data_IF_464330815324
#
_entry.id   IF_464330815324
#
_cell.length_a   1.000
_cell.length_b   1.000
_cell.length_c   1.000
_cell.angle_alpha   90.00
_cell.angle_beta   90.00
_cell.angle_gamma   90.00
#
_symmetry.space_group_name_H-M   'P 1'
#
loop_
_entity.id
_entity.type
_entity.pdbx_description
1 polymer ?
#
# COMPACT_ATOMS: atom_id res chain seq x y z
N UNK A 1 111.34 -58.92 35.54
CA UNK A 1 111.38 -57.03 35.12
C UNK A 1 110.37 -56.52 33.77
N UNK A 2 111.42 -56.75 32.73
CA UNK A 2 110.95 -56.52 31.45
C UNK A 2 109.53 -56.52 30.75
N UNK A 3 109.18 -58.28 31.62
CA UNK A 3 107.81 -58.24 31.01
C UNK A 3 106.83 -57.72 31.54
N UNK A 4 107.02 -57.49 33.38
CA UNK A 4 105.86 -56.70 33.83
C UNK A 4 106.02 -55.30 33.72
N UNK A 5 106.67 -54.74 33.25
CA UNK A 5 107.02 -53.28 32.79
C UNK A 5 106.09 -53.16 31.24
N UNK A 6 106.56 -54.36 30.64
CA UNK A 6 105.34 -54.25 28.60
C UNK A 6 104.05 -54.27 29.67
N UNK A 7 103.92 -55.40 30.20
CA UNK A 7 102.40 -55.87 30.57
C UNK A 7 101.43 -54.02 31.87
N UNK A 8 102.21 -53.65 31.90
CA UNK A 8 102.09 -52.37 32.81
C UNK A 8 101.45 -51.29 31.62
N UNK A 9 102.30 -51.13 30.83
CA UNK A 9 102.50 -50.23 29.55
C UNK A 9 100.94 -50.73 28.87
N UNK A 10 100.88 -52.26 28.29
CA UNK A 10 100.09 -52.66 27.83
C UNK A 10 98.84 -52.13 28.41
N UNK A 11 98.49 -52.38 29.31
CA UNK A 11 97.34 -52.14 30.74
C UNK A 11 97.10 -50.92 30.21
N UNK A 12 98.16 -49.83 31.10
CA UNK A 12 97.86 -48.22 30.60
C UNK A 12 98.03 -47.81 29.24
N UNK A 13 98.01 -48.87 28.15
CA UNK A 13 97.52 -48.63 26.37
C UNK A 13 96.52 -48.56 26.97
N UNK A 14 95.54 -49.76 26.83
CA UNK A 14 94.46 -50.35 26.92
C UNK A 14 93.24 -49.60 27.75
N UNK A 15 93.83 -49.14 28.93
CA UNK A 15 93.09 -48.40 29.71
C UNK A 15 92.72 -47.01 29.58
N UNK A 16 93.80 -46.81 28.65
CA UNK A 16 93.78 -45.06 28.71
C UNK A 16 93.25 -44.86 27.19
N UNK A 17 93.89 -46.05 26.02
CA UNK A 17 93.22 -46.21 24.72
C UNK A 17 91.98 -46.28 24.29
N UNK A 18 91.42 -47.41 24.75
CA UNK A 18 89.85 -47.94 24.69
C UNK A 18 89.03 -47.65 25.97
N UNK A 19 88.91 -48.27 27.34
CA UNK A 19 88.26 -47.68 27.96
C UNK A 19 88.34 -46.69 28.65
N UNK A 20 88.61 -45.58 28.60
CA UNK A 20 88.50 -44.14 28.72
C UNK A 20 86.91 -43.61 27.65
N UNK A 21 87.45 -43.88 26.45
CA UNK A 21 86.85 -43.19 25.61
C UNK A 21 85.62 -43.94 25.48
N UNK A 22 85.61 -45.27 26.04
CA UNK A 22 83.62 -46.02 25.79
C UNK A 22 83.14 -45.50 27.50
N UNK A 23 84.26 -45.62 28.07
CA UNK A 23 83.23 -44.53 29.53
C UNK A 23 82.89 -43.13 28.95
N UNK A 24 83.17 -42.42 28.65
CA UNK A 24 82.94 -41.31 27.99
C UNK A 24 81.51 -41.15 27.45
N UNK A 25 81.49 -41.77 26.46
CA UNK A 25 80.42 -42.37 25.81
C UNK A 25 79.45 -43.11 26.15
N UNK A 26 79.51 -44.00 27.58
CA UNK A 26 78.79 -44.44 28.65
C UNK A 26 77.93 -43.51 29.05
N UNK A 27 78.95 -42.85 29.80
CA UNK A 27 78.59 -41.69 30.89
C UNK A 27 77.22 -40.51 30.23
N UNK A 28 77.83 -40.59 28.75
CA UNK A 28 76.92 -39.18 28.17
C UNK A 28 75.87 -40.10 27.44
N UNK A 29 75.69 -41.09 27.28
CA UNK A 29 74.16 -41.97 26.91
C UNK A 29 73.64 -41.61 28.19
N UNK A 30 73.80 -42.24 29.54
CA UNK A 30 73.30 -42.39 30.90
C UNK A 30 72.76 -40.55 31.21
N UNK A 31 73.57 -39.80 31.05
CA UNK A 31 73.29 -38.77 30.66
C UNK A 31 71.91 -38.21 30.26
N UNK A 32 72.28 -38.94 29.14
CA UNK A 32 70.98 -38.20 28.05
C UNK A 32 69.42 -39.06 28.15
N UNK A 33 69.98 -40.15 28.95
CA UNK A 33 68.39 -41.24 29.62
C UNK A 33 68.19 -41.02 30.92
N UNK A 34 69.11 -40.73 31.87
CA UNK A 34 68.27 -40.44 33.15
C UNK A 34 68.61 -39.12 33.73
N UNK A 35 69.73 -38.44 33.45
CA UNK A 35 70.52 -37.06 33.51
C UNK A 35 69.33 -36.22 33.03
N UNK A 36 70.08 -34.79 32.80
CA UNK A 36 69.98 -33.54 32.40
C UNK A 36 69.36 -33.14 30.49
N UNK A 37 69.29 -34.61 29.99
CA UNK A 37 69.08 -34.60 28.76
C UNK A 37 69.89 -33.71 27.91
N UNK A 38 71.27 -33.29 27.93
CA UNK A 38 72.00 -32.37 26.87
C UNK A 38 72.55 -32.93 25.98
N UNK A 39 71.44 -32.37 25.27
CA UNK A 39 71.78 -33.41 23.42
C UNK A 39 72.52 -32.33 23.15
N UNK A 40 73.42 -30.96 23.49
CA UNK A 40 74.69 -30.10 22.97
C UNK A 40 75.76 -30.73 23.17
N UNK A 41 75.79 -31.17 23.98
CA UNK A 41 77.55 -31.96 24.23
C UNK A 41 77.94 -33.01 23.04
N UNK A 42 79.08 -32.89 22.98
CA UNK A 42 79.51 -34.04 21.72
C UNK A 42 81.05 -34.54 22.35
N UNK A 43 81.49 -35.89 21.46
CA UNK A 43 82.10 -36.68 21.76
C UNK A 43 83.55 -35.79 21.30
N UNK A 44 84.66 -36.06 21.68
CA UNK A 44 86.07 -35.41 21.20
C UNK A 44 86.15 -36.74 19.61
N UNK A 45 86.34 -35.97 19.05
CA UNK A 45 86.57 -37.18 17.93
C UNK A 45 88.53 -36.40 16.98
N UNK A 46 89.20 -36.98 18.03
CA UNK A 46 90.86 -36.85 18.05
C UNK A 46 91.46 -38.04 17.54
N UNK A 47 90.70 -39.01 16.68
CA UNK A 47 90.98 -40.77 16.40
C UNK A 47 90.47 -41.00 15.03
N UNK A 48 91.59 -41.79 14.21
CA UNK A 48 91.25 -42.34 13.09
C UNK A 48 90.43 -43.58 13.20
N UNK A 49 90.56 -44.19 14.66
CA UNK A 49 90.28 -45.53 13.82
C UNK A 49 88.87 -45.97 14.58
N UNK A 50 88.26 -47.49 14.94
CA UNK A 50 86.81 -47.59 14.73
C UNK A 50 86.21 -46.50 16.45
N UNK A 51 86.67 -46.25 17.34
CA UNK A 51 86.28 -45.54 18.62
C UNK A 51 85.93 -44.03 17.52
N UNK A 52 87.17 -43.45 16.71
CA UNK A 52 86.58 -42.42 16.25
C UNK A 52 85.57 -42.37 15.34
N UNK A 53 85.33 -43.40 14.56
CA UNK A 53 83.99 -43.58 13.95
C UNK A 53 82.92 -43.85 14.50
N UNK A 54 82.77 -44.75 15.96
CA UNK A 54 81.67 -44.45 16.77
C UNK A 54 81.45 -43.43 17.37
N UNK A 55 82.39 -42.71 17.75
CA UNK A 55 82.33 -40.98 18.06
C UNK A 55 81.41 -40.02 17.42
N UNK A 56 81.98 -40.12 15.85
CA UNK A 56 81.44 -39.29 14.85
C UNK A 56 79.76 -40.12 14.79
N UNK A 57 79.50 -40.82 14.50
CA UNK A 57 78.20 -41.79 14.18
C UNK A 57 77.33 -41.48 15.43
N UNK A 58 77.81 -41.09 16.81
CA UNK A 58 77.24 -40.72 17.76
C UNK A 58 76.82 -39.34 17.85
N UNK A 59 78.05 -38.78 17.48
CA UNK A 59 77.56 -37.17 17.14
C UNK A 59 76.62 -36.54 15.80
N UNK A 60 76.95 -37.11 15.40
CA UNK A 60 75.65 -37.48 14.17
C UNK A 60 74.13 -37.89 14.26
N UNK A 61 74.18 -38.77 14.83
CA UNK A 61 73.08 -38.88 15.79
C UNK A 61 72.37 -37.88 16.70
N UNK A 62 73.40 -37.61 17.79
CA UNK A 62 72.89 -36.45 18.61
C UNK A 62 72.41 -35.54 17.82
N UNK A 63 73.31 -34.60 16.98
CA UNK A 63 72.83 -33.59 15.79
C UNK A 63 71.57 -33.88 15.63
N UNK A 64 71.02 -35.06 14.97
CA UNK A 64 69.69 -35.28 14.26
C UNK A 64 68.64 -35.23 15.42
N UNK A 65 68.52 -35.64 16.73
CA UNK A 65 68.05 -35.83 17.71
C UNK A 65 67.62 -34.20 18.08
N UNK A 66 68.91 -33.18 18.06
CA UNK A 66 68.97 -32.47 19.13
C UNK A 66 67.73 -31.35 17.65
N UNK A 67 68.32 -31.98 16.94
CA UNK A 67 67.18 -31.19 15.55
C UNK A 67 65.62 -31.33 15.39
N UNK A 68 65.45 -32.64 15.48
CA UNK A 68 64.26 -32.91 15.74
C UNK A 68 63.53 -32.51 16.74
N UNK A 69 63.87 -32.65 18.27
CA UNK A 69 63.29 -31.99 19.34
C UNK A 69 63.37 -30.38 18.97
N UNK A 70 64.26 -29.70 18.48
CA UNK A 70 64.09 -28.46 18.08
C UNK A 70 63.14 -28.39 17.41
N UNK A 71 62.80 -28.94 16.09
CA UNK A 71 61.45 -29.26 15.09
C UNK A 71 60.42 -28.98 16.13
N UNK A 72 59.73 -29.74 16.79
CA UNK A 72 58.76 -30.17 18.01
C UNK A 72 58.56 -29.22 18.86
N UNK A 73 59.91 -28.45 19.43
CA UNK A 73 59.54 -27.53 20.40
C UNK A 73 58.73 -26.56 19.28
N UNK A 74 59.31 -25.34 17.96
CA UNK A 74 58.54 -25.02 17.48
C UNK A 74 56.97 -25.75 16.50
N UNK A 75 56.65 -26.33 16.72
CA UNK A 75 55.81 -26.78 16.31
C UNK A 75 54.56 -26.65 17.50
N UNK A 76 55.12 -27.45 18.71
CA UNK A 76 54.02 -27.30 20.05
C UNK A 76 53.96 -25.88 20.10
N UNK A 77 55.14 -24.77 20.24
CA UNK A 77 54.61 -23.58 20.10
C UNK A 77 53.44 -22.91 19.12
N UNK A 78 53.68 -23.58 17.88
CA UNK A 78 52.49 -23.05 16.99
C UNK A 78 51.22 -23.73 17.24
N UNK A 79 51.46 -24.75 17.91
CA UNK A 79 49.80 -25.76 18.22
C UNK A 79 49.18 -24.56 19.12
N UNK A 80 49.86 -23.98 20.35
CA UNK A 80 49.60 -23.29 21.56
C UNK A 80 49.29 -22.10 20.76
N UNK A 81 49.77 -21.37 20.01
CA UNK A 81 49.25 -20.39 19.65
C UNK A 81 47.89 -20.40 18.92
N UNK A 82 48.17 -21.88 17.89
CA UNK A 82 46.58 -21.67 17.07
C UNK A 82 45.76 -22.17 17.75
N UNK A 83 45.80 -22.63 19.11
CA UNK A 83 45.00 -23.26 20.10
C UNK A 83 43.83 -21.69 20.82
N UNK A 84 45.33 -20.96 20.79
CA UNK A 84 44.75 -19.62 21.65
C UNK A 84 43.48 -18.87 20.59
N UNK A 85 44.47 -18.35 19.33
CA UNK A 85 43.80 -17.95 18.33
C UNK A 85 42.30 -18.50 18.29
N UNK A 86 42.25 -20.02 17.79
CA UNK A 86 40.70 -20.45 17.76
C UNK A 86 40.10 -20.33 18.78
N UNK A 87 40.57 -20.00 20.05
CA UNK A 87 39.67 -19.80 21.06
C UNK A 87 39.01 -18.51 21.21
N UNK A 88 39.73 -17.73 20.87
CA UNK A 88 39.67 -16.12 20.44
C UNK A 88 38.55 -15.95 19.82
N UNK A 89 38.57 -16.82 18.61
CA UNK A 89 37.34 -16.37 17.53
C UNK A 89 36.24 -17.24 17.91
N UNK A 90 35.94 -18.22 18.54
CA UNK A 90 35.04 -18.79 19.03
C UNK A 90 34.02 -18.06 20.07
N UNK A 91 35.12 -17.36 20.89
CA UNK A 91 34.28 -16.72 21.69
C UNK A 91 33.42 -15.65 21.51
N UNK A 92 34.74 -14.73 20.21
CA UNK A 92 33.67 -14.00 19.28
C UNK A 92 32.39 -14.36 18.19
N UNK A 93 32.57 -15.50 17.90
CA UNK A 93 31.48 -15.87 17.93
C UNK A 93 30.60 -16.02 18.63
N UNK A 94 30.09 -16.51 19.41
CA UNK A 94 29.39 -17.03 20.47
C UNK A 94 28.63 -15.52 20.43
N UNK A 95 30.00 -13.73 20.78
CA UNK A 95 28.99 -12.84 20.74
C UNK A 95 28.44 -12.08 19.59
N UNK A 96 28.99 -12.41 18.86
CA UNK A 96 28.01 -12.30 17.51
C UNK A 96 26.24 -13.11 17.17
N UNK A 97 26.56 -14.41 17.32
CA UNK A 97 25.71 -14.78 17.65
C UNK A 97 24.43 -14.28 18.55
N UNK A 98 24.73 -13.84 19.70
CA UNK A 98 24.17 -13.46 20.55
C UNK A 98 23.04 -12.43 20.22
N UNK A 99 23.92 -11.34 19.73
CA UNK A 99 23.66 -10.13 19.42
C UNK A 99 22.51 -10.89 17.93
N UNK A 100 23.19 -11.31 17.37
CA UNK A 100 22.10 -11.71 15.90
C UNK A 100 20.56 -12.50 16.89
N UNK A 101 20.44 -13.39 17.67
CA UNK A 101 19.59 -13.51 17.93
C UNK A 101 18.56 -12.62 18.74
N UNK A 102 19.16 -11.21 18.82
CA UNK A 102 18.32 -10.54 19.64
C UNK A 102 17.80 -9.85 18.44
N UNK A 103 18.37 -9.55 17.26
CA UNK A 103 18.00 -8.67 15.86
C UNK A 103 16.66 -10.24 15.53
N UNK A 104 16.75 -11.31 15.39
CA UNK A 104 16.07 -11.91 14.88
C UNK A 104 14.52 -11.91 15.42
N UNK A 105 14.87 -11.62 17.07
CA UNK A 105 13.66 -11.37 17.72
C UNK A 105 12.83 -10.02 17.26
N UNK A 106 13.52 -9.27 17.07
CA UNK A 106 12.54 -7.55 17.03
C UNK A 106 12.22 -8.03 15.03
N UNK A 107 13.05 -8.60 14.36
CA UNK A 107 12.59 -9.14 13.01
C UNK A 107 11.00 -9.93 13.20
N UNK A 108 11.33 -10.45 14.18
CA UNK A 108 10.09 -11.57 14.22
C UNK A 108 8.74 -11.06 14.71
N UNK A 109 8.95 -9.35 15.68
CA UNK A 109 8.03 -8.90 16.06
C UNK A 109 7.53 -7.88 14.88
N UNK A 110 8.61 -7.58 13.88
CA UNK A 110 7.90 -6.83 13.03
C UNK A 110 6.89 -7.68 11.87
N UNK A 111 7.38 -8.68 11.93
CA UNK A 111 6.61 -9.57 11.03
C UNK A 111 5.34 -9.76 11.68
N UNK A 112 4.88 -9.99 12.81
CA UNK A 112 3.37 -10.14 13.43
C UNK A 112 3.06 -8.94 13.55
N UNK A 113 3.59 -7.46 13.40
CA UNK A 113 2.68 -6.47 13.03
C UNK A 113 2.49 -5.85 11.64
N UNK A 114 3.64 -6.81 10.72
CA UNK A 114 2.91 -6.65 9.56
C UNK A 114 1.78 -7.27 8.98
N UNK A 115 1.30 -8.68 9.70
CA UNK A 115 0.87 -10.04 9.27
C UNK A 115 -0.35 -9.06 10.19
N UNK A 116 -0.73 -8.14 11.18
CA UNK A 116 -1.97 -7.73 11.85
C UNK A 116 -1.79 -6.96 10.78
N UNK A 117 -1.46 -5.70 10.39
CA UNK A 117 -1.90 -4.39 9.22
C UNK A 117 -2.09 -5.16 8.00
N UNK A 118 -1.54 -6.29 7.64
CA UNK A 118 -2.17 -6.74 6.29
C UNK A 118 -3.63 -7.08 6.46
N UNK A 119 -4.30 -8.01 7.59
CA UNK A 119 -5.22 -7.97 7.91
C UNK A 119 -6.29 -7.39 7.94
N UNK A 120 -5.77 -6.19 8.68
CA UNK A 120 -6.59 -4.82 8.74
C UNK A 120 -6.99 -4.25 7.57
N UNK A 121 -5.58 -4.31 6.40
CA UNK A 121 -5.89 -4.18 5.00
C UNK A 121 -7.01 -4.09 4.58
N UNK A 122 -6.82 -5.84 4.38
CA UNK A 122 -7.70 -6.87 3.39
C UNK A 122 -9.32 -6.52 4.05
N UNK A 123 -9.26 -6.14 5.91
CA UNK A 123 -10.01 -6.00 6.22
C UNK A 123 -10.99 -4.60 5.86
N UNK A 124 -10.37 -3.66 5.43
CA UNK A 124 -10.68 -2.42 5.80
C UNK A 124 -11.25 -2.08 3.91
N UNK A 125 -10.50 -2.91 3.15
CA UNK A 125 -11.02 -3.12 1.56
C UNK A 125 -11.55 -3.33 1.34
N UNK A 126 -12.48 -4.38 1.72
CA UNK A 126 -13.82 -5.18 2.20
C UNK A 126 -14.84 -4.27 2.46
N UNK A 127 -14.36 -3.44 3.18
CA UNK A 127 -15.74 -2.69 4.09
C UNK A 127 -16.01 -1.42 2.97
N UNK A 128 -14.43 -0.88 2.33
CA UNK A 128 -14.55 -0.02 1.07
C UNK A 128 -15.41 -0.38 0.37
N UNK A 129 -15.46 -1.83 -0.46
CA UNK A 129 -15.79 -2.46 -0.77
C UNK A 129 -17.45 -2.43 -0.98
N UNK A 130 -18.18 -2.69 0.38
CA UNK A 130 -19.26 -2.62 0.55
C UNK A 130 -19.82 -0.87 0.51
N UNK A 131 -19.23 -0.10 0.99
CA UNK A 131 -19.40 1.24 0.89
C UNK A 131 -19.91 1.48 -0.88
N UNK A 132 -18.62 1.57 -1.33
CA UNK A 132 -18.72 1.54 -2.98
C UNK A 132 -20.52 1.00 -3.32
N UNK A 133 -20.68 -0.49 -2.91
CA UNK A 133 -21.34 -1.13 -3.69
C UNK A 133 -22.98 -0.08 -3.20
N UNK A 134 -22.95 -0.01 -2.17
CA UNK A 134 -24.10 0.83 -1.48
C UNK A 134 -23.97 2.10 -2.20
N UNK A 135 -22.90 3.04 -2.20
CA UNK A 135 -23.59 4.43 -3.02
C UNK A 135 -23.11 4.16 -4.53
N UNK A 136 -23.06 2.80 -5.35
CA UNK A 136 -23.36 2.70 -6.61
C UNK A 136 -25.34 2.58 -6.39
N UNK A 137 -25.37 1.56 -5.50
CA UNK A 137 -27.11 1.66 -5.73
C UNK A 137 -28.10 2.86 -5.02
N UNK A 138 -27.55 3.61 -4.31
CA UNK A 138 -27.88 5.26 -3.84
C UNK A 138 -27.87 5.82 -5.76
N UNK A 139 -26.54 5.64 -5.94
CA UNK A 139 -26.40 7.15 -7.24
C UNK A 139 -27.96 6.14 -8.31
N UNK A 140 -27.86 4.50 -8.90
CA UNK A 140 -28.77 4.24 -9.56
C UNK A 140 -30.34 4.80 -9.41
N UNK A 141 -30.29 4.66 -7.83
CA UNK A 141 -31.59 5.10 -7.14
C UNK A 141 -31.66 6.50 -8.01
N UNK A 142 -31.04 7.59 -7.56
CA UNK A 142 -31.45 8.73 -7.74
C UNK A 142 -31.23 8.99 -9.05
N UNK A 143 -30.62 8.28 -9.84
CA UNK A 143 -30.66 8.30 -11.52
C UNK A 143 -32.18 8.12 -11.87
N UNK A 144 -32.81 6.97 -11.53
CA UNK A 144 -34.19 6.66 -11.95
C UNK A 144 -35.05 7.60 -11.51
N UNK A 145 -34.68 8.12 -9.99
CA UNK A 145 -35.55 9.42 -10.00
C UNK A 145 -35.54 10.89 -10.81
N UNK A 146 -33.91 10.88 -11.33
CA UNK A 146 -34.00 11.63 -11.83
C UNK A 146 -34.72 12.09 -13.42
N UNK A 147 -35.13 10.88 -13.94
CA UNK A 147 -35.87 10.22 -14.80
C UNK A 147 -37.04 10.13 -14.89
N UNK A 148 -37.46 9.91 -13.56
CA UNK A 148 -39.18 9.96 -13.93
C UNK A 148 -39.42 11.56 -13.68
N UNK A 149 -38.61 12.43 -12.87
CA UNK A 149 -38.79 13.97 -13.03
C UNK A 149 -39.17 14.36 -13.98
N UNK A 150 -38.29 14.20 -14.89
CA UNK A 150 -38.01 14.68 -16.38
C UNK A 150 -39.13 14.00 -17.01
N UNK A 151 -39.33 13.20 -17.09
CA UNK A 151 -40.61 12.94 -17.75
C UNK A 151 -41.87 13.63 -17.23
N UNK A 152 -41.98 13.60 -16.36
CA UNK A 152 -43.28 14.00 -15.27
C UNK A 152 -42.89 15.67 -15.59
N UNK A 153 -41.49 16.55 -15.83
CA UNK A 153 -41.66 17.57 -16.52
C UNK A 153 -42.62 17.17 -18.11
N UNK A 154 -41.97 17.07 -18.82
CA UNK A 154 -42.46 16.60 -20.15
C UNK A 154 -43.54 16.34 -20.34
N UNK A 155 -44.40 15.85 -19.51
CA UNK A 155 -45.69 15.56 -19.49
C UNK A 155 -46.68 16.92 -18.90
N UNK A 156 -46.04 17.91 -18.21
CA UNK A 156 -46.61 18.69 -17.74
C UNK A 156 -45.88 20.28 -19.23
N UNK A 157 -45.47 19.99 -20.05
CA UNK A 157 -44.88 20.76 -21.12
C UNK A 157 -46.03 20.21 -22.17
N UNK A 158 -46.27 19.38 -22.45
CA UNK A 158 -47.76 18.87 -22.74
C UNK A 158 -48.39 19.45 -22.22
N UNK A 159 -48.88 19.56 -21.33
CA UNK A 159 -50.47 20.26 -20.48
C UNK A 159 -50.33 21.91 -20.66
N UNK A 160 -49.09 22.18 -20.39
CA UNK A 160 -49.14 23.87 -20.99
C UNK A 160 -49.62 23.92 -22.24
N UNK A 161 -48.80 23.14 -23.03
CA UNK A 161 -49.12 23.56 -24.87
C UNK A 161 -50.53 23.65 -25.56
N UNK A 162 -51.45 22.04 -24.40
CA UNK A 162 -52.78 22.37 -24.50
C UNK A 162 -53.56 23.05 -24.19
N UNK A 163 -53.25 23.77 -22.52
CA UNK A 163 -53.58 24.75 -22.35
C UNK A 163 -53.80 26.44 -23.40
N UNK A 164 -52.30 26.49 -23.93
CA UNK A 164 -52.21 28.06 -24.88
C UNK A 164 -53.42 27.88 -25.89
N UNK A 165 -53.11 26.30 -26.45
CA UNK A 165 -54.31 26.01 -27.68
C UNK A 165 -55.94 26.55 -27.10
N UNK A 166 -56.49 26.01 -25.66
CA UNK A 166 -57.50 26.49 -25.09
C UNK A 166 -57.86 27.66 -25.54
N UNK A 167 -56.75 28.69 -24.83
CA UNK A 167 -57.06 30.15 -24.34
C UNK A 167 -56.51 30.75 -26.03
N UNK A 168 -55.66 30.21 -27.14
CA UNK A 168 -55.65 31.13 -28.01
C UNK A 168 -57.42 30.97 -28.26
N UNK A 169 -58.05 29.65 -28.60
CA UNK A 169 -59.18 29.27 -29.17
C UNK A 169 -60.40 30.56 -28.57
N UNK A 170 -60.38 30.57 -27.20
CA UNK A 170 -61.19 31.59 -26.33
C UNK A 170 -60.41 33.25 -26.37
N UNK A 171 -59.66 33.71 -26.69
CA UNK A 171 -59.08 34.71 -27.55
C UNK A 171 -59.78 35.24 -28.96
N UNK A 172 -59.93 34.01 -29.98
CA UNK A 172 -60.67 33.95 -30.86
C UNK A 172 -61.94 34.04 -30.77
N UNK A 173 -62.86 33.54 -30.29
CA UNK A 173 -64.38 33.58 -29.75
C UNK A 173 -64.56 35.28 -29.43
N UNK A 174 -63.61 35.62 -28.23
CA UNK A 174 -63.75 37.28 -27.94
C UNK A 174 -63.72 37.50 -29.27
N UNK A 175 -63.01 37.87 -30.11
CA UNK A 175 -62.50 38.31 -31.51
C UNK A 175 -63.81 38.08 -32.16
N UNK A 176 -64.66 37.03 -32.08
CA UNK A 176 -65.74 36.85 -33.16
C UNK A 176 -67.36 37.56 -32.18
N UNK A 177 -66.85 37.50 -30.92
CA UNK A 177 -68.05 38.08 -29.92
C UNK A 177 -67.67 39.71 -30.08
N UNK A 178 -66.69 40.57 -30.14
CA UNK A 178 -66.77 42.05 -30.40
C UNK A 178 -67.27 41.95 -31.28
N UNK A 179 -67.17 41.57 -32.89
CA UNK A 179 -67.44 41.75 -34.40
C UNK A 179 -68.85 41.61 -34.24
N UNK A 180 -69.73 40.71 -33.30
CA UNK A 180 -71.10 40.40 -33.42
C UNK A 180 -71.54 41.66 -32.51
N UNK A 181 -71.12 42.73 -31.36
CA UNK A 181 -71.15 43.54 -30.75
C UNK A 181 -71.37 45.04 -31.33
N UNK A 182 -69.98 44.75 -32.37
CA UNK A 182 -69.99 46.21 -33.38
C UNK A 182 -71.53 46.26 -34.22
N UNK A 183 -71.66 45.09 -34.70
CA UNK A 183 -73.15 44.90 -35.62
C UNK A 183 -74.49 45.33 -34.84
N UNK A 184 -74.28 44.86 -33.26
CA UNK A 184 -75.74 45.11 -32.51
C UNK A 184 -75.66 46.56 -32.14
N UNK A 185 -74.69 47.47 -31.79
CA UNK A 185 -74.47 48.71 -31.86
C UNK A 185 -74.38 50.06 -33.07
N UNK A 186 -74.32 49.26 -34.35
CA UNK A 186 -74.58 49.63 -35.40
C UNK A 186 -76.30 49.95 -35.72
N UNK A 187 -76.98 48.39 -35.13
CA UNK A 187 -78.33 48.51 -35.48
C UNK A 187 -78.86 49.04 -34.31
N UNK A 188 -78.93 49.16 -33.38
CA UNK A 188 -79.10 50.31 -32.14
C UNK A 188 -79.21 51.70 -32.35
N UNK A 189 -77.96 52.33 -33.47
CA UNK A 189 -77.29 53.43 -34.11
C UNK A 189 -78.84 53.66 -34.95
N UNK A 190 -79.04 52.80 -35.81
CA UNK A 190 -80.25 53.12 -37.12
C UNK A 190 -81.06 52.93 -36.50
N UNK A 191 -81.97 52.01 -35.09
CA UNK A 191 -82.98 52.46 -34.38
C UNK A 191 -83.33 53.16 -33.76
N UNK A 192 -82.19 54.39 -33.43
CA UNK A 192 -82.28 55.32 -32.50
C UNK A 192 -82.53 56.19 -33.39
N UNK A 193 -81.71 56.66 -35.42
CA UNK A 193 -82.18 57.14 -35.71
C UNK A 193 -83.84 57.32 -36.63
N UNK A 194 -84.09 56.01 -36.80
CA UNK A 194 -85.37 55.67 -37.18
C UNK A 194 -86.19 56.12 -35.88
N UNK A 195 -86.41 56.15 -34.83
CA UNK A 195 -87.15 56.53 -33.65
C UNK A 195 -87.14 57.87 -33.85
N UNK A 196 -86.07 58.85 -33.71
CA UNK A 196 -85.97 59.97 -33.70
C UNK A 196 -86.49 60.70 -35.10
N UNK A 197 -86.51 60.01 -36.23
CA UNK A 197 -87.29 60.35 -37.09
C UNK A 197 -88.76 59.95 -37.37
N UNK A 198 -89.56 59.26 -36.23
CA UNK A 198 -90.75 58.84 -36.60
C UNK A 198 -91.23 59.88 -35.37
N UNK A 199 -90.46 59.95 -34.33
CA UNK A 199 -90.79 61.17 -33.26
C UNK A 199 -91.23 62.47 -33.81
N UNK A 200 -90.34 62.65 -35.14
CA UNK A 200 -90.19 64.32 -35.59
C UNK A 200 -91.87 64.22 -36.31
N UNK A 201 -92.10 63.35 -37.31
CA UNK A 201 -93.44 62.66 -38.24
C UNK A 201 -94.39 63.03 -36.74
N UNK A 202 -93.84 61.99 -36.15
CA UNK A 202 -95.36 62.27 -35.10
C UNK A 202 -95.68 63.48 -34.54
N UNK A 203 -94.70 64.29 -34.25
CA UNK A 203 -94.59 65.89 -33.88
C UNK A 203 -95.47 66.41 -34.98
N UNK A 204 -95.00 66.74 -36.25
CA UNK A 204 -95.74 67.09 -37.12
C UNK A 204 -96.96 66.46 -37.81
N UNK A 205 -97.39 65.39 -37.25
CA UNK A 205 -99.03 65.16 -37.51
C UNK A 205 -100.18 65.57 -36.36
N UNK A 206 -99.14 66.34 -35.48
CA UNK A 206 -99.71 67.11 -34.49
C UNK A 206 -100.94 66.04 -33.36
N UNK A 207 -102.10 66.20 -32.94
CA UNK A 207 -103.01 65.30 -31.88
C UNK A 207 -103.27 63.80 -32.59
N UNK A 208 -103.52 63.66 -33.54
CA UNK A 208 -103.17 62.18 -34.70
C UNK A 208 -102.14 61.47 -34.14
N UNK A 209 -100.95 62.14 -33.93
CA UNK A 209 -99.90 61.57 -33.58
C UNK A 209 -98.77 61.29 -32.63
N UNK A 210 -100.11 61.13 -31.70
CA UNK A 210 -99.63 61.75 -29.78
C UNK A 210 -99.19 60.38 -29.46
N UNK A 211 -100.16 59.46 -30.36
CA UNK A 211 -99.85 57.71 -29.83
C UNK A 211 -98.49 57.30 -30.10
N UNK A 212 -98.14 57.62 -31.61
CA UNK A 212 -97.06 57.08 -31.96
C UNK A 212 -95.99 58.21 -31.72
N UNK A 213 -95.77 59.32 -30.98
CA UNK A 213 -94.79 59.81 -30.35
C UNK A 213 -94.25 59.45 -29.20
N UNK A 214 -95.67 59.07 -28.14
CA UNK A 214 -94.79 57.98 -27.45
C UNK A 214 -94.19 56.85 -27.67
N UNK A 215 -94.66 56.07 -28.78
CA UNK A 215 -93.82 54.87 -28.95
C UNK A 215 -92.57 54.93 -29.82
N UNK A 216 -92.84 56.20 -30.27
CA UNK A 216 -90.82 56.35 -30.95
C UNK A 216 -90.34 57.04 -30.04
N UNK A 217 -90.15 57.68 -28.72
CA UNK A 217 -89.94 57.78 -27.52
C UNK A 217 -89.10 56.55 -26.96
N UNK A 218 -90.01 55.70 -26.56
CA UNK A 218 -89.69 54.88 -25.68
C UNK A 218 -88.84 53.43 -26.92
N UNK A 219 -89.08 53.19 -28.19
CA UNK A 219 -87.97 53.07 -29.27
C UNK A 219 -86.81 53.64 -28.96
N UNK A 220 -86.55 54.77 -28.93
CA UNK A 220 -85.86 55.60 -28.98
C UNK A 220 -84.64 55.77 -27.49
N UNK A 221 -85.81 55.41 -26.68
CA UNK A 221 -84.91 54.76 -25.40
C UNK A 221 -84.36 53.64 -24.64
N UNK A 222 -85.32 52.39 -25.83
CA UNK A 222 -84.49 51.29 -25.73
C UNK A 222 -83.37 51.07 -26.71
N UNK A 223 -83.57 51.59 -27.90
CA UNK A 223 -82.59 52.14 -28.66
C UNK A 223 -80.86 52.57 -28.03
N UNK A 224 -80.95 53.81 -26.89
CA UNK A 224 -80.02 54.12 -26.73
C UNK A 224 -79.54 53.50 -24.93
N UNK A 225 -80.40 52.38 -24.02
CA UNK A 225 -80.42 51.43 -23.50
C UNK A 225 -79.40 50.18 -23.79
N UNK A 226 -79.83 49.86 -25.35
CA UNK A 226 -78.88 48.30 -25.99
C UNK A 226 -77.80 49.41 -26.20
N UNK A 227 -77.62 50.42 -26.52
CA UNK A 227 -75.66 51.14 -27.06
C UNK A 227 -75.04 51.00 -25.76
N UNK A 228 -75.73 51.36 -24.96
CA UNK A 228 -74.51 51.39 -23.76
C UNK A 228 -74.71 50.13 -23.08
N UNK A 229 -75.56 49.08 -22.99
CA UNK A 229 -75.43 47.57 -22.86
C UNK A 229 -74.22 47.10 -23.49
N UNK A 230 -73.97 47.51 -25.07
CA UNK A 230 -73.10 46.67 -25.87
C UNK A 230 -71.84 47.76 -25.24
N UNK A 231 -72.00 48.89 -25.02
CA UNK A 231 -70.40 49.50 -24.62
C UNK A 231 -69.55 49.08 -23.45
N UNK A 232 -70.57 48.62 -22.41
CA UNK A 232 -70.22 47.98 -21.64
C UNK A 232 -69.71 46.20 -21.66
N UNK A 233 -70.59 45.83 -22.28
CA UNK A 233 -70.12 44.35 -22.91
C UNK A 233 -68.78 44.58 -23.63
N UNK A 234 -68.79 45.25 -24.54
CA UNK A 234 -67.40 45.81 -25.19
C UNK A 234 -66.02 45.84 -24.58
N UNK A 235 -66.06 46.97 -23.67
CA UNK A 235 -65.58 47.08 -22.30
C UNK A 235 -64.51 45.54 -21.74
N UNK A 236 -65.91 44.71 -21.03
CA UNK A 236 -65.73 43.13 -20.79
C UNK A 236 -65.22 42.62 -21.88
N UNK A 237 -65.12 42.64 -22.84
CA UNK A 237 -64.61 41.70 -24.11
C UNK A 237 -63.20 42.09 -24.32
N UNK A 238 -62.72 43.49 -23.53
CA UNK A 238 -60.89 43.99 -24.45
C UNK A 238 -60.68 43.52 -23.15
N UNK A 239 -60.80 43.48 -21.79
CA UNK A 239 -60.53 43.19 -20.68
C UNK A 239 -60.45 41.49 -20.80
N UNK A 240 -61.25 40.80 -21.36
CA UNK A 240 -61.02 39.30 -21.59
C UNK A 240 -60.25 39.37 -22.74
N UNK A 241 -59.46 40.03 -23.72
CA UNK A 241 -59.03 39.53 -24.31
C UNK A 241 -57.44 40.09 -24.36
N UNK A 242 -57.31 41.32 -23.35
CA UNK A 242 -55.98 41.31 -22.85
C UNK A 242 -55.56 40.63 -21.72
N UNK A 243 -56.30 39.63 -21.00
CA UNK A 243 -56.14 38.70 -20.23
C UNK A 243 -55.74 37.38 -20.40
N UNK A 244 -56.30 37.18 -21.40
CA UNK A 244 -55.77 35.76 -22.88
C UNK A 244 -54.59 36.06 -22.92
N UNK A 245 -53.97 37.11 -23.58
CA UNK A 245 -53.04 37.23 -24.01
C UNK A 245 -51.74 37.17 -23.07
N UNK A 246 -51.98 37.85 -21.95
CA UNK A 246 -51.23 37.72 -20.44
C UNK A 246 -50.98 36.37 -20.10
N UNK A 247 -52.01 35.37 -20.18
CA UNK A 247 -52.06 34.19 -19.93
C UNK A 247 -51.27 33.55 -20.87
N UNK A 248 -51.23 33.82 -22.22
CA UNK A 248 -50.48 32.87 -23.38
C UNK A 248 -49.40 33.28 -22.90
N UNK A 249 -48.76 34.49 -22.49
CA UNK A 249 -47.43 35.28 -22.07
C UNK A 249 -46.70 34.30 -20.98
N UNK A 250 -48.13 34.14 -20.03
CA UNK A 250 -47.10 33.74 -19.09
C UNK A 250 -46.90 31.98 -19.37
N UNK A 251 -48.22 31.29 -19.88
CA UNK A 251 -47.42 29.53 -20.46
C UNK A 251 -46.38 29.33 -21.64
N UNK A 252 -46.25 30.49 -22.55
CA UNK A 252 -45.24 31.07 -23.24
C UNK A 252 -44.04 30.69 -22.00
N UNK A 253 -43.70 31.77 -21.25
CA UNK A 253 -42.51 31.34 -20.01
C UNK A 253 -42.34 30.80 -19.57
N UNK A 254 -43.79 29.48 -19.11
CA UNK A 254 -43.81 28.29 -18.07
C UNK A 254 -43.10 27.27 -19.08
N UNK A 255 -43.41 27.15 -20.49
CA UNK A 255 -43.14 26.15 -21.58
C UNK A 255 -41.74 26.25 -21.46
N UNK A 256 -41.00 27.52 -21.35
CA UNK A 256 -39.32 27.24 -21.75
C UNK A 256 -38.73 26.81 -20.38
N UNK A 257 -39.54 27.50 -19.65
CA UNK A 257 -38.78 26.87 -17.91
C UNK A 257 -39.04 25.54 -17.76
N UNK A 258 -40.06 24.94 -18.71
CA UNK A 258 -39.96 23.32 -18.31
C UNK A 258 -39.25 22.91 -19.13
N UNK A 259 -38.54 23.31 -20.21
CA UNK A 259 -37.47 22.94 -21.07
C UNK A 259 -36.09 23.02 -20.74
N UNK A 260 -35.87 24.25 -20.15
CA UNK A 260 -34.78 24.53 -19.32
C UNK A 260 -34.51 23.16 -18.29
N UNK A 261 -35.76 22.83 -17.33
CA UNK A 261 -35.82 21.90 -16.44
C UNK A 261 -35.42 20.20 -16.86
N UNK A 262 -36.13 20.33 -17.98
CA UNK A 262 -35.70 18.91 -18.83
C UNK A 262 -34.24 18.86 -19.14
N UNK A 263 -33.69 19.45 -19.70
CA UNK A 263 -32.13 19.63 -19.90
C UNK A 263 -30.90 19.34 -18.59
N UNK A 264 -31.50 19.86 -17.37
CA UNK A 264 -30.89 20.40 -15.95
C UNK A 264 -30.95 18.51 -15.63
N UNK A 265 -32.45 18.09 -15.50
CA UNK A 265 -32.80 17.06 -15.20
C UNK A 265 -31.94 15.72 -15.81
N UNK A 266 -31.63 16.07 -17.50
CA UNK A 266 -30.45 15.27 -18.22
C UNK A 266 -29.01 15.40 -17.55
N UNK A 267 -28.64 16.21 -17.45
CA UNK A 267 -27.26 16.58 -17.14
C UNK A 267 -27.10 16.20 -15.77
N UNK A 268 -28.01 15.97 -14.73
CA UNK A 268 -28.13 15.27 -13.49
C UNK A 268 -27.77 13.60 -13.65
N UNK A 269 -28.61 13.16 -14.98
CA UNK A 269 -28.90 11.78 -15.14
C UNK A 269 -26.97 11.44 -15.46
N UNK A 270 -26.62 12.40 -16.37
CA UNK A 270 -25.12 12.06 -17.04
C UNK A 270 -24.13 11.91 -15.71
N UNK A 271 -24.35 12.83 -14.61
CA UNK A 271 -23.16 12.78 -13.75
C UNK A 271 -23.54 12.13 -12.71
N UNK A 272 -24.61 11.24 -12.91
CA UNK A 272 -24.99 10.16 -12.02
C UNK A 272 -24.35 9.02 -12.29
N UNK A 273 -24.58 8.76 -13.96
CA UNK A 273 -24.06 7.72 -14.63
C UNK A 273 -22.54 7.88 -14.68
N UNK A 274 -21.61 9.17 -14.20
CA UNK A 274 -20.54 9.27 -14.20
C UNK A 274 -19.92 8.82 -12.69
N UNK A 275 -20.88 9.30 -11.81
CA UNK A 275 -20.80 8.41 -10.44
C UNK A 275 -21.09 7.39 -10.38
N UNK A 276 -21.59 6.24 -11.21
CA UNK A 276 -21.75 4.49 -11.10
C UNK A 276 -20.55 4.41 -11.76
N UNK A 277 -20.03 4.71 -12.35
CA UNK A 277 -19.07 4.51 -12.93
C UNK A 277 -17.23 4.22 -12.37
N UNK A 278 -17.46 5.34 -11.62
CA UNK A 278 -16.15 5.59 -10.45
C UNK A 278 -16.50 5.01 -9.64
N UNK A 279 -17.41 4.93 -8.86
CA UNK A 279 -18.26 4.00 -7.82
C UNK A 279 -17.61 2.59 -7.98
N UNK A 280 -17.57 1.54 -9.46
CA UNK A 280 -17.41 0.39 -9.92
C UNK A 280 -16.10 0.19 -10.05
N UNK A 281 -15.20 1.06 -10.16
CA UNK A 281 -13.67 1.47 -10.58
C UNK A 281 -13.03 1.25 -9.18
N UNK A 282 -13.88 2.15 -8.13
CA UNK A 282 -13.79 1.91 -6.21
C UNK A 282 -13.71 0.78 -5.51
N UNK A 283 -14.72 -0.45 -6.32
CA UNK A 283 -15.26 -1.62 -5.93
C UNK A 283 -14.12 -2.64 -6.78
N UNK A 284 -13.62 -2.45 -7.42
CA UNK A 284 -12.62 -2.86 -8.29
C UNK A 284 -11.54 -3.10 -7.65
N UNK A 285 -10.98 -1.80 -7.75
CA UNK A 285 -10.03 -1.51 -6.70
C UNK A 285 -9.18 -2.14 -5.38
N UNK A 286 -10.29 -1.84 -4.50
CA UNK A 286 -10.68 -2.49 -3.02
C UNK A 286 -10.57 -4.16 -3.38
N UNK A 287 -10.92 -4.87 -4.57
CA UNK A 287 -10.96 -5.96 -4.60
C UNK A 287 -9.37 -6.50 -4.83
N UNK A 288 -9.13 -5.61 -5.46
CA UNK A 288 -7.58 -5.82 -5.93
C UNK A 288 -6.45 -5.49 -4.44
N UNK A 289 -7.01 -4.92 -3.38
CA UNK A 289 -6.39 -4.50 -2.60
C UNK A 289 -6.60 -5.26 -1.42
N UNK A 290 -7.87 -5.73 -1.12
CA UNK A 290 -8.08 -6.94 -0.18
C UNK A 290 -7.16 -8.39 -0.86
N UNK A 291 -7.61 -8.85 -2.15
CA UNK A 291 -6.29 -9.98 -2.12
C UNK A 291 -5.04 -9.66 -2.33
N UNK A 292 -4.08 -8.31 -2.64
CA UNK A 292 -2.85 -8.24 -2.70
C UNK A 292 -2.64 -8.33 -0.81
N UNK A 293 -3.43 -7.77 0.40
CA UNK A 293 -3.22 -7.81 1.80
C UNK A 293 -3.09 -9.71 1.97
N UNK A 294 -4.07 -10.47 1.46
CA UNK A 294 -3.93 -11.45 1.60
C UNK A 294 -2.61 -12.66 1.31
N UNK A 295 -2.25 -11.69 0.13
CA UNK A 295 -0.82 -12.27 -0.56
C UNK A 295 0.12 -12.00 0.70
N UNK A 296 0.15 -10.21 0.81
CA UNK A 296 0.71 -10.03 1.90
C UNK A 296 1.14 -11.23 3.61
N UNK A 297 -0.50 -10.86 3.57
CA UNK A 297 -0.14 -12.15 5.21
C UNK A 297 0.36 -13.40 4.69
N UNK A 298 0.56 -14.13 3.71
CA UNK A 298 1.04 -15.36 3.42
C UNK A 298 2.38 -15.21 3.42
N UNK A 299 3.04 -13.87 2.59
CA UNK A 299 4.21 -13.87 2.69
C UNK A 299 5.23 -13.74 3.94
N UNK A 300 4.26 -12.71 5.03
CA UNK A 300 4.71 -12.62 6.55
C UNK A 300 4.85 -14.10 6.82
N UNK A 301 4.06 -14.81 7.05
CA UNK A 301 4.03 -16.26 7.60
C UNK A 301 5.25 -16.64 7.05
N UNK A 302 5.51 -16.60 5.90
CA UNK A 302 6.94 -17.55 5.37
C UNK A 302 8.07 -16.76 5.43
N UNK A 303 8.11 -15.46 6.17
CA UNK A 303 9.11 -14.86 6.26
C UNK A 303 9.25 -15.39 7.70
N UNK A 304 8.71 -15.24 8.59
CA UNK A 304 8.21 -15.70 9.89
C UNK A 304 8.62 -17.31 10.28
N UNK A 305 8.55 -18.24 9.21
CA UNK A 305 9.08 -19.59 9.02
C UNK A 305 10.73 -19.23 8.71
N UNK A 306 11.40 -18.45 7.64
CA UNK A 306 12.42 -18.56 7.73
C UNK A 306 13.47 -17.91 8.92
N UNK A 307 12.91 -16.59 9.38
CA UNK A 307 13.25 -15.93 10.84
C UNK A 307 13.36 -17.14 11.59
N UNK A 308 12.47 -17.79 12.30
CA UNK A 308 12.31 -18.74 13.60
C UNK A 308 13.52 -20.13 12.77
N UNK A 309 13.96 -20.71 11.28
CA UNK A 309 14.91 -21.13 11.13
C UNK A 309 16.00 -20.67 10.96
N UNK A 310 16.29 -19.30 11.17
CA UNK A 310 17.52 -18.50 11.05
C UNK A 310 18.27 -18.56 12.54
N UNK A 311 17.30 -18.45 13.41
CA UNK A 311 17.05 -18.60 15.00
C UNK A 311 17.69 -19.55 15.50
N UNK A 312 17.27 -21.39 14.60
CA UNK A 312 18.02 -22.67 14.85
C UNK A 312 19.22 -22.34 14.42
N UNK A 313 19.36 -21.82 13.36
CA UNK A 313 20.72 -22.40 12.71
C UNK A 313 21.99 -21.29 13.79
N UNK A 314 21.45 -19.93 13.91
CA UNK A 314 22.23 -19.14 14.93
C UNK A 314 22.79 -19.84 16.37
N UNK A 315 21.27 -20.85 17.32
CA UNK A 315 21.74 -21.71 18.13
C UNK A 315 22.51 -22.81 17.81
N UNK A 316 22.68 -23.49 16.90
CA UNK A 316 23.43 -24.35 16.52
C UNK A 316 25.21 -23.67 15.79
N UNK A 317 25.44 -22.81 15.89
CA UNK A 317 26.38 -22.36 15.47
C UNK A 317 26.91 -21.47 16.81
N UNK A 318 26.55 -21.33 17.74
CA UNK A 318 26.72 -20.66 19.24
C UNK A 318 27.68 -22.07 19.59
N UNK A 319 26.50 -23.54 19.85
CA UNK A 319 26.93 -24.66 20.28
C UNK A 319 28.22 -25.00 19.84
N UNK A 320 28.50 -24.61 18.57
CA UNK A 320 29.79 -25.27 17.47
C UNK A 320 30.83 -24.25 17.98
N UNK A 321 30.58 -23.28 18.14
CA UNK A 321 31.81 -22.45 18.60
C UNK A 321 32.18 -22.76 20.25
N UNK A 322 30.97 -23.20 21.10
CA UNK A 322 31.65 -23.48 22.40
C UNK A 322 31.59 -24.56 22.33
N UNK A 323 32.00 -25.84 21.30
CA UNK A 323 32.60 -27.12 21.49
C UNK A 323 34.45 -26.77 20.69
N UNK A 324 34.39 -25.64 19.61
CA UNK A 324 35.20 -25.67 19.53
C UNK A 324 36.38 -24.67 20.26
N UNK A 325 36.12 -23.93 21.38
CA UNK A 325 36.19 -23.09 22.69
C UNK A 325 37.15 -24.48 23.59
N UNK A 326 36.13 -24.82 23.51
CA UNK A 326 36.60 -26.37 24.79
C UNK A 326 37.70 -27.26 24.08
N UNK A 327 38.02 -27.46 22.68
CA UNK A 327 38.62 -28.51 22.03
C UNK A 327 39.94 -27.24 21.76
N UNK A 328 40.41 -25.78 21.53
CA UNK A 328 41.05 -25.29 21.86
C UNK A 328 41.74 -24.98 22.95
N UNK A 329 40.89 -25.38 24.56
CA UNK A 329 41.48 -24.83 25.54
C UNK A 329 42.25 -26.57 25.82
N UNK A 330 41.41 -27.94 25.54
CA UNK A 330 42.21 -28.78 25.90
C UNK A 330 43.67 -29.38 24.27
N UNK A 331 43.43 -28.43 23.49
CA UNK A 331 44.84 -28.64 22.76
C UNK A 331 45.83 -27.45 23.69
N UNK A 332 45.56 -26.73 23.98
CA UNK A 332 46.38 -25.85 25.11
C UNK A 332 47.03 -26.35 26.18
N UNK A 333 46.15 -27.68 26.77
CA UNK A 333 46.42 -28.05 27.79
C UNK A 333 47.43 -29.17 27.33
N UNK A 334 47.68 -29.86 26.10
CA UNK A 334 48.25 -31.23 25.43
C UNK A 334 50.01 -30.23 25.01
N UNK A 335 49.54 -28.88 24.53
CA UNK A 335 50.77 -28.24 24.32
C UNK A 335 51.44 -28.11 25.25
N UNK A 336 51.02 -27.58 26.32
CA UNK A 336 52.06 -27.45 27.88
C UNK A 336 52.30 -28.85 28.14
N UNK A 337 51.66 -29.80 28.11
CA UNK A 337 52.50 -31.05 28.63
C UNK A 337 53.64 -31.82 27.84
N UNK A 338 53.49 -31.39 25.96
CA UNK A 338 54.36 -32.04 25.21
C UNK A 338 55.97 -30.76 25.64
N UNK A 339 55.09 -29.54 25.66
CA UNK A 339 56.16 -28.55 26.40
C UNK A 339 57.18 -29.20 27.23
N UNK A 340 56.34 -29.40 28.65
CA UNK A 340 57.44 -29.96 29.77
C UNK A 340 58.18 -31.16 29.20
N UNK A 341 57.61 -32.15 28.84
CA UNK A 341 58.11 -33.34 28.66
C UNK A 341 59.39 -33.15 27.00
N UNK A 342 59.58 -32.24 26.48
CA UNK A 342 60.54 -31.58 25.59
C UNK A 342 61.60 -30.86 26.20
N UNK A 343 61.27 -29.94 27.45
CA UNK A 343 62.21 -29.45 28.54
C UNK A 343 62.74 -29.99 29.04
N UNK A 344 62.61 -31.22 29.56
CA UNK A 344 63.94 -32.28 29.94
C UNK A 344 65.15 -32.30 28.93
N UNK A 345 64.52 -32.25 27.44
CA UNK A 345 66.03 -32.37 26.71
C UNK A 345 66.72 -30.85 26.45
N UNK A 346 67.80 -30.72 26.78
CA UNK A 346 68.81 -29.40 26.52
C UNK A 346 68.90 -29.53 25.33
N UNK A 347 68.34 -28.51 24.28
CA UNK A 347 68.66 -28.59 22.77
C UNK A 347 69.34 -27.32 22.33
#
# INVERSE_FOLDING_TARGET
>A
LLVAAAGMLMIGFVAHGIARPLKQMVVMLDDIAQGDGDLTRRLQVDRNDELGQIALGFNTFLGKLQGMIGQVVVSVQKVSDSSEHTADIAIRTNQGVQKQLSEIELVATAVHEMTATAQDVARNATHAAEAANHADHAANQGKQTVQNTADSIAALAQEIGRAVSVVQTLAKDSENINAILVAIRGIAEQTNLLALNAAIEAARAGEQGRGFAVVADEVRNLAQKTQKATEEIQTMIQQLQQGTRDVVKVMEDSQDKTEISVQQASQAAAALESITQAVSVINDMNTQIASAAEEQSAVAEDINRNVTNIGQVANEVAGGADEASQASAELTKLAEQQRRLINQFKV
#
